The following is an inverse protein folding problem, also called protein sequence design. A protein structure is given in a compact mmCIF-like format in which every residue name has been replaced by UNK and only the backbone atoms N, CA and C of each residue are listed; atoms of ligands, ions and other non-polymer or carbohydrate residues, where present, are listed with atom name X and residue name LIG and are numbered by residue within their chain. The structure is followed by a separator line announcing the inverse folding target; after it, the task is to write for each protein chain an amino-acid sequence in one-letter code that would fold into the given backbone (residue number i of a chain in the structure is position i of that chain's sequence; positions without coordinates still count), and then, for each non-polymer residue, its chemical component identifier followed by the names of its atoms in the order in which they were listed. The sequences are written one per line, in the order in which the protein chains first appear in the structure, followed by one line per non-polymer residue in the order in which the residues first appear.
data_IF_677162482380
#
_entry.id   IF_677162482380
#
_cell.length_a   1.000
_cell.length_b   1.000
_cell.length_c   1.000
_cell.angle_alpha   90.00
_cell.angle_beta   90.00
_cell.angle_gamma   90.00
#
_symmetry.space_group_name_H-M   'P 1'
#
loop_
_entity.id
_entity.type
_entity.pdbx_description
1 polymer ?
#
# COMPACT_ATOMS: atom_id res chain seq x y z
N UNK A 1 -11.23 1.62 -12.96
CA UNK A 1 -10.56 0.71 -11.91
C UNK A 1 -9.48 -0.35 -12.21
N UNK A 2 -8.35 -0.44 -11.70
CA UNK A 2 -7.67 -1.05 -11.82
C UNK A 2 -8.35 -3.23 -11.71
N UNK A 3 -8.27 -3.41 -12.82
CA UNK A 3 -8.76 -4.94 -12.74
C UNK A 3 -8.23 -5.34 -12.63
N UNK A 4 -6.52 -5.76 -13.07
CA UNK A 4 -5.97 -7.19 -12.71
C UNK A 4 -4.53 -5.81 -12.86
N UNK A 5 -2.70 -6.74 -12.08
CA UNK A 5 -1.70 -6.90 -12.37
C UNK A 5 -0.91 -7.65 -11.77
N UNK A 6 0.28 -7.53 -11.35
CA UNK A 6 1.44 -8.72 -10.55
C UNK A 6 2.10 -7.02 -9.74
N UNK A 7 2.33 -7.77 -8.46
CA UNK A 7 3.60 -6.99 -7.99
C UNK A 7 4.58 -6.93 -8.18
N UNK A 8 5.82 -6.45 -8.73
CA UNK A 8 7.13 -6.59 -9.10
C UNK A 8 8.04 -7.36 -7.82
N UNK A 9 8.81 -7.69 -8.15
CA UNK A 9 10.12 -8.67 -7.49
C UNK A 9 11.37 -7.19 -6.69
N UNK A 10 10.46 -5.96 -6.80
CA UNK A 10 11.15 -5.11 -6.01
C UNK A 10 10.53 -4.14 -4.87
N UNK A 11 11.03 -3.70 -3.97
CA UNK A 11 10.45 -2.69 -3.09
C UNK A 11 11.28 -2.96 -1.93
N UNK A 12 10.82 -2.40 -0.53
CA UNK A 12 10.69 -2.60 0.50
C UNK A 12 10.08 -1.97 1.84
N UNK A 13 10.41 -2.84 2.62
CA UNK A 13 9.22 -1.52 4.26
C UNK A 13 10.82 -1.09 5.15
N UNK A 14 10.47 -0.10 5.02
CA UNK A 14 11.21 0.48 6.04
C UNK A 14 11.10 1.43 7.22
N UNK A 15 10.16 0.21 7.92
CA UNK A 15 9.17 0.37 8.76
C UNK A 15 10.12 0.44 10.21
N UNK A 16 9.58 1.00 10.79
CA UNK A 16 10.39 1.20 12.48
C UNK A 16 9.49 0.77 13.38
N UNK A 17 9.87 -0.27 14.18
CA UNK A 17 9.57 -0.66 15.80
C UNK A 17 9.96 0.39 17.16
N UNK A 18 9.16 0.92 17.30
CA UNK A 18 9.19 2.19 18.35
C UNK A 18 9.33 1.53 19.73
N UNK A 19 10.01 2.23 20.55
CA UNK A 19 10.26 1.10 22.53
C UNK A 19 8.90 1.09 23.11
N UNK A 20 7.58 1.42 22.57
CA UNK A 20 7.06 0.86 23.18
C UNK A 20 6.23 -0.95 22.07
N UNK A 21 6.79 -1.23 21.20
CA UNK A 21 6.87 -2.15 20.29
C UNK A 21 5.39 -1.95 19.50
N UNK A 22 5.16 -0.97 19.45
CA UNK A 22 4.63 -0.29 17.62
C UNK A 22 5.55 -0.26 16.49
N UNK A 23 4.66 -0.82 15.58
CA UNK A 23 5.70 -0.76 14.34
C UNK A 23 4.85 0.06 13.50
N UNK A 24 5.73 1.20 12.61
CA UNK A 24 4.76 2.42 11.53
C UNK A 24 5.51 1.62 10.35
N UNK A 25 4.70 1.60 9.64
CA UNK A 25 5.04 1.13 8.40
C UNK A 25 5.66 2.56 7.24
N UNK A 26 6.50 1.62 6.79
CA UNK A 26 6.71 2.84 5.41
C UNK A 26 7.18 1.80 4.27
N UNK A 27 6.44 1.25 3.70
CA UNK A 27 6.80 0.13 2.61
C UNK A 27 6.23 0.74 0.91
N UNK A 28 7.40 0.51 0.31
CA UNK A 28 7.39 0.89 -1.25
C UNK A 28 7.12 -0.53 -2.22
N UNK A 29 6.50 -0.47 -3.11
CA UNK A 29 6.32 -1.44 -4.10
C UNK A 29 5.55 -0.74 -5.40
N UNK A 30 6.42 -2.18 -6.53
CA UNK A 30 5.63 -1.12 -7.89
C UNK A 30 4.64 -2.58 -8.42
N UNK A 31 3.36 -1.89 -8.64
CA UNK A 31 2.73 -2.48 -9.50
C UNK A 31 2.89 -2.62 -11.03
N UNK A 32 2.54 -3.67 -11.69
CA UNK A 32 2.50 -3.55 -12.91
C UNK A 32 0.75 -4.02 -13.55
N UNK A 33 0.16 -3.57 -14.50
CA UNK A 33 -0.92 -4.01 -14.70
C UNK A 33 -0.52 -4.69 -16.10
N UNK A 34 -1.95 -5.31 -16.48
CA UNK A 34 -1.52 -6.15 -17.49
C UNK A 34 -1.39 -5.54 -18.78
N UNK A 35 -1.76 -4.65 -19.21
CA UNK A 35 -1.21 -3.29 -20.25
C UNK A 35 0.07 -2.84 -19.85
N UNK A 36 1.01 -3.27 -19.31
CA UNK A 36 2.58 -3.04 -19.15
C UNK A 36 2.21 -1.71 -18.44
N UNK A 37 1.81 -1.40 -17.49
CA UNK A 37 1.46 0.37 -17.07
C UNK A 37 2.13 -0.47 -15.55
N UNK A 38 3.38 0.31 -15.12
CA UNK A 38 3.88 0.08 -14.23
C UNK A 38 3.38 1.58 -12.95
N UNK A 39 2.77 1.10 -11.82
CA UNK A 39 2.44 2.16 -10.72
C UNK A 39 3.14 2.32 -10.08
N UNK A 40 3.58 3.12 -9.03
CA UNK A 40 4.71 3.12 -8.13
C UNK A 40 3.60 3.27 -6.88
N UNK A 41 3.85 2.05 -5.83
CA UNK A 41 2.79 2.52 -4.76
C UNK A 41 3.91 2.77 -3.14
N UNK A 42 2.92 3.57 -2.12
CA UNK A 42 3.88 3.62 -1.03
C UNK A 42 2.64 3.76 -0.14
N UNK A 43 2.69 2.65 1.37
CA UNK A 43 1.98 3.09 1.96
C UNK A 43 2.70 3.01 3.34
N UNK A 44 2.37 4.36 3.90
CA UNK A 44 2.58 4.73 5.44
C UNK A 44 1.05 4.84 6.32
N UNK A 45 2.00 4.68 7.62
CA UNK A 45 1.42 4.49 8.97
C UNK A 45 2.00 4.34 9.75
N UNK A 46 1.48 5.34 11.13
CA UNK A 46 1.45 5.59 12.46
C UNK A 46 2.10 3.75 12.88
N UNK A 47 2.81 4.60 14.03
CA UNK A 47 3.07 2.74 14.66
C UNK A 47 1.90 2.39 15.31
N UNK A 48 1.58 1.10 15.20
CA UNK A 48 0.64 0.69 15.34
C UNK A 48 1.14 -0.49 16.28
N UNK A 49 0.00 -1.06 17.73
CA UNK A 49 0.70 -2.05 18.78
C UNK A 49 0.85 -3.42 17.60
N UNK A 50 1.08 -4.52 17.82
CA UNK A 50 1.64 -5.72 17.10
C UNK A 50 1.12 -6.75 18.48
N UNK A 51 0.44 -7.26 17.59
CA UNK A 51 -0.59 -8.22 17.99
C UNK A 51 -1.11 -9.77 17.54
N UNK A 52 -1.53 -11.01 17.49
CA UNK A 52 -2.46 -11.37 16.44
C UNK A 52 -3.57 -11.05 16.41
N UNK A 53 -3.96 -10.58 14.98
CA UNK A 53 -5.04 -10.44 14.53
C UNK A 53 -5.48 -8.93 13.78
N UNK A 54 -3.55 -8.53 13.93
CA UNK A 54 -3.90 -6.64 13.81
C UNK A 54 -3.65 -6.43 12.08
N UNK A 55 -4.99 -5.81 11.49
CA UNK A 55 -5.22 -5.02 10.78
C UNK A 55 -4.35 -3.97 10.67
N UNK A 56 -3.02 -3.91 10.06
CA UNK A 56 -2.58 -2.72 10.12
C UNK A 56 -3.41 -1.18 8.87
N UNK A 57 -3.45 -0.16 9.82
CA UNK A 57 -4.26 1.02 8.72
C UNK A 57 -2.83 1.28 8.18
N UNK A 58 -3.44 1.58 7.25
CA UNK A 58 -2.13 2.74 6.08
C UNK A 58 -3.02 3.95 5.22
N UNK A 59 -2.07 5.01 4.85
CA UNK A 59 -2.38 5.60 3.59
C UNK A 59 -1.55 5.44 2.65
N UNK A 60 -2.01 5.21 1.41
CA UNK A 60 -1.68 4.78 0.05
C UNK A 60 -1.06 5.67 -0.55
N UNK A 61 -0.38 5.98 -1.34
CA UNK A 61 -0.29 6.66 -2.53
C UNK A 61 -0.13 5.83 -3.44
N UNK A 62 -0.07 6.38 -4.77
CA UNK A 62 0.21 5.87 -5.84
C UNK A 62 0.74 6.64 -7.20
N UNK A 63 1.83 6.06 -7.66
CA UNK A 63 2.00 7.24 -8.89
C UNK A 63 2.83 6.61 -9.94
N UNK A 64 1.59 7.18 -11.16
CA UNK A 64 2.18 6.90 -12.33
C UNK A 64 2.35 7.83 -13.29
N UNK A 65 3.44 7.52 -14.99
CA UNK A 65 3.16 8.57 -16.03
C UNK A 65 2.37 8.09 -17.22
N UNK A 66 1.40 7.62 -16.75
CA UNK A 66 0.68 6.85 -17.67
C UNK A 66 -0.88 7.70 -17.70
N UNK A 67 -1.03 8.22 -18.69
CA UNK A 67 -2.82 8.82 -18.83
C UNK A 67 -3.76 8.19 -18.92
N UNK A 68 -4.08 7.25 -18.72
CA UNK A 68 -5.11 6.23 -18.36
C UNK A 68 -5.23 5.99 -17.26
N UNK A 69 -3.96 5.98 -16.24
CA UNK A 69 -4.02 5.90 -15.02
C UNK A 69 -3.60 7.26 -14.52
N UNK A 70 -3.41 8.17 -14.95
CA UNK A 70 -3.65 9.61 -14.56
C UNK A 70 -4.22 9.91 -13.28
N UNK A 71 -5.52 9.40 -12.90
CA UNK A 71 -6.62 9.82 -12.17
C UNK A 71 -5.74 9.41 -10.74
N UNK A 72 -4.83 7.77 -10.73
CA UNK A 72 -4.20 7.53 -9.57
C UNK A 72 -3.17 8.43 -8.67
N UNK A 73 -2.80 9.58 -9.22
CA UNK A 73 -2.11 10.58 -9.02
C UNK A 73 -2.49 11.49 -8.05
N UNK A 74 -4.07 11.70 -8.38
CA UNK A 74 -5.25 12.65 -7.51
C UNK A 74 -6.05 11.78 -6.62
N UNK A 75 -5.77 10.63 -6.04
CA UNK A 75 -6.98 10.24 -5.24
C UNK A 75 -5.79 9.67 -3.95
N UNK A 76 -6.77 10.37 -2.68
CA UNK A 76 -6.30 9.00 -1.29
C UNK A 76 -6.80 8.23 -1.46
N UNK A 77 -6.00 6.92 -0.97
CA UNK A 77 -6.31 5.79 -0.65
C UNK A 77 -6.23 5.30 0.44
N UNK A 78 -6.47 4.73 1.30
CA UNK A 78 -6.65 4.41 2.61
C UNK A 78 -6.60 2.37 2.50
N UNK A 79 -5.71 1.88 3.08
CA UNK A 79 -4.92 0.34 3.36
C UNK A 79 -5.81 -0.21 4.49
N UNK A 80 -6.15 -1.31 4.59
CA UNK A 80 -6.10 -2.50 5.79
C UNK A 80 -5.02 -3.64 5.40
N UNK A 81 -4.32 -4.03 5.81
CA UNK A 81 -2.94 -4.70 5.79
C UNK A 81 -3.72 -5.65 6.08
N UNK A 82 -3.71 -6.78 6.14
CA UNK A 82 -3.71 -9.14 7.07
C UNK A 82 -2.02 -9.35 6.79
N UNK A 83 -1.36 -9.72 7.86
CA UNK A 83 0.02 -10.38 7.91
C UNK A 83 -0.50 -11.65 7.59
N UNK A 84 0.01 -12.17 6.27
CA UNK A 84 -0.35 -13.78 6.18
C UNK A 84 0.79 -14.69 6.48
N UNK A 85 1.40 -16.06 6.06
CA UNK A 85 2.32 -16.65 6.14
C UNK A 85 2.94 -16.15 5.05
N UNK A 86 4.24 -15.29 5.09
CA UNK A 86 5.07 -15.05 3.89
C UNK A 86 4.94 -14.44 2.78
N UNK A 87 3.38 -13.66 3.21
CA UNK A 87 2.97 -12.47 2.45
C UNK A 87 2.26 -11.55 3.04
N UNK A 88 1.58 -10.52 2.92
CA UNK A 88 0.66 -9.56 3.09
C UNK A 88 -0.57 -9.55 2.15
N UNK A 89 -1.70 -9.63 2.59
CA UNK A 89 -2.77 -8.61 1.58
C UNK A 89 -3.18 -7.64 2.13
N UNK A 90 -3.35 -6.79 1.27
CA UNK A 90 -4.16 -5.16 1.39
C UNK A 90 -5.49 -4.80 0.95
N UNK A 91 -6.53 -4.97 1.77
CA UNK A 91 -7.73 -4.39 1.13
C UNK A 91 -7.48 -2.48 1.12
N UNK A 92 -7.58 -1.98 -0.10
CA UNK A 92 -7.45 -0.63 -0.44
C UNK A 92 -8.96 0.09 -0.62
N UNK A 93 -9.11 1.31 -0.28
CA UNK A 93 -10.36 2.07 -0.37
C UNK A 93 -10.26 3.60 -0.89
N UNK A 94 -10.57 4.15 -2.29
CA UNK A 94 -10.21 5.60 -2.45
C UNK A 94 -11.26 6.25 -1.19
N UNK A 95 -10.55 7.18 -0.75
CA UNK A 95 -11.55 7.98 0.06
C UNK A 95 -11.98 9.28 -0.72
N UNK A 96 -13.49 9.22 -0.64
CA UNK A 96 -14.24 10.46 -1.42
C UNK A 96 -14.67 11.37 -0.58
N UNK A 97 -14.29 12.55 -0.40
CA UNK A 97 -15.16 13.48 0.48
C UNK A 97 -16.70 13.91 0.15
N UNK A 98 -17.35 14.53 0.95
CA UNK A 98 -18.61 14.48 0.68
C UNK A 98 -19.31 16.08 -0.58
#
# INVERSE_FOLDING_TARGET
MISTGEILPIGSDWGLVDAKGGFAVDAFYQLRTTDNVDIFGRSRGPPQASGLGDQIKTVITLETGDEKYYWLNNILVVGVTTVGDGFITIDAWQVTLP
#
